data_IF_150722141823
#
_entry.id   IF_150722141823
#
_cell.length_a   1.000
_cell.length_b   1.000
_cell.length_c   1.000
_cell.angle_alpha   90.00
_cell.angle_beta   90.00
_cell.angle_gamma   90.00
#
_symmetry.space_group_name_H-M   'P 1'
#
loop_
_entity.id
_entity.type
_entity.pdbx_description
1 polymer ?
#
# COMPACT_ATOMS: atom_id res chain seq x y z
N UNK A 1 -2.08 -26.41 -5.35
CA UNK A 1 -1.56 -26.68 -3.97
C UNK A 1 -1.68 -25.23 -3.81
N UNK A 2 -3.37 -24.28 -3.20
CA UNK A 2 -2.89 -23.27 -2.94
C UNK A 2 -2.05 -22.96 -1.51
N UNK A 3 -0.74 -22.08 -1.42
CA UNK A 3 -0.82 -21.76 0.21
C UNK A 3 -1.22 -20.61 0.37
N UNK A 4 -2.27 -20.41 1.51
CA UNK A 4 -2.63 -19.29 2.04
C UNK A 4 -1.43 -18.73 2.80
N UNK A 5 -0.92 -17.63 2.86
CA UNK A 5 0.05 -16.92 3.82
C UNK A 5 -0.88 -16.53 4.68
N UNK A 6 -0.51 -16.57 5.91
CA UNK A 6 -1.38 -16.25 7.08
C UNK A 6 -0.11 -14.90 8.01
N UNK A 7 -0.51 -13.67 8.01
CA UNK A 7 -0.10 -13.02 8.66
C UNK A 7 0.30 -13.19 9.82
N UNK A 8 0.58 -13.22 10.91
CA UNK A 8 1.13 -12.60 12.25
C UNK A 8 1.33 -11.72 12.96
N UNK A 9 0.24 -10.55 13.19
CA UNK A 9 0.39 -9.63 14.19
C UNK A 9 0.61 -10.10 15.55
N UNK A 10 1.81 -9.81 16.15
CA UNK A 10 1.93 -9.89 17.93
C UNK A 10 1.97 -8.44 18.07
N UNK A 11 1.41 -8.09 18.95
CA UNK A 11 1.23 -6.49 19.42
C UNK A 11 1.03 -6.83 20.89
N UNK A 12 2.20 -6.38 22.11
CA UNK A 12 1.95 -6.17 23.01
C UNK A 12 1.65 -7.09 24.33
N UNK A 13 2.37 -6.86 25.21
CA UNK A 13 2.59 -6.77 26.36
C UNK A 13 3.14 -5.81 27.39
N UNK A 14 3.17 -4.34 28.05
CA UNK A 14 3.47 -4.03 29.27
C UNK A 14 2.52 -3.57 29.66
N UNK A 15 2.72 -4.03 31.05
CA UNK A 15 2.19 -3.50 32.55
C UNK A 15 0.60 -2.44 32.20
N UNK A 16 -0.68 -3.52 33.15
CA UNK A 16 -1.41 -3.58 33.96
C UNK A 16 -0.91 -1.78 34.73
N UNK A 17 -1.66 -0.53 34.63
CA UNK A 17 -1.62 0.12 35.49
C UNK A 17 -3.32 0.70 35.41
N UNK A 18 -3.85 0.07 36.21
CA UNK A 18 -5.62 0.74 36.25
C UNK A 18 -5.73 2.22 36.95
N UNK A 19 -6.00 3.08 36.91
CA UNK A 19 -7.12 3.90 37.27
C UNK A 19 -7.36 5.07 36.38
N UNK A 20 -8.67 5.72 36.84
CA UNK A 20 -9.41 6.84 36.36
C UNK A 20 -9.74 6.47 34.90
N UNK A 21 -10.86 5.86 35.35
CA UNK A 21 -12.88 5.93 34.55
C UNK A 21 -13.14 7.31 35.12
N UNK A 22 -13.26 8.16 34.57
CA UNK A 22 -14.47 9.70 34.61
C UNK A 22 -14.07 10.87 33.72
N UNK A 23 -14.92 10.67 32.36
CA UNK A 23 -15.39 11.89 31.66
C UNK A 23 -15.10 11.22 30.21
N UNK A 24 -16.06 11.17 29.89
CA UNK A 24 -16.44 11.24 27.95
C UNK A 24 -16.29 12.62 27.71
N UNK A 25 -15.42 13.14 27.02
CA UNK A 25 -15.02 14.01 26.08
C UNK A 25 -15.66 13.32 24.78
N UNK A 26 -17.15 13.79 24.53
CA UNK A 26 -17.26 13.35 22.74
C UNK A 26 -16.32 14.36 22.40
N UNK A 27 -15.14 13.65 21.60
CA UNK A 27 -14.36 14.57 20.58
C UNK A 27 -15.03 14.47 19.20
N UNK A 28 -15.80 15.58 19.29
CA UNK A 28 -15.87 15.69 17.87
C UNK A 28 -14.54 15.43 16.84
N UNK A 29 -14.08 14.31 16.42
CA UNK A 29 -13.10 14.55 15.70
C UNK A 29 -13.27 15.56 13.76
N UNK A 30 -13.26 16.42 14.22
CA UNK A 30 -13.11 17.13 12.53
C UNK A 30 -11.69 16.60 12.13
N UNK A 31 -12.00 15.52 11.19
CA UNK A 31 -11.17 15.32 10.38
C UNK A 31 -11.17 16.87 9.39
N UNK A 32 -9.84 18.02 9.64
CA UNK A 32 -9.86 18.97 8.87
C UNK A 32 -9.15 18.12 7.54
N UNK A 33 -10.00 18.18 6.12
CA UNK A 33 -8.96 17.87 5.08
C UNK A 33 -8.02 19.10 4.40
N UNK A 34 -7.43 19.09 5.59
CA UNK A 34 -5.88 19.56 4.37
C UNK A 34 -5.17 18.17 3.72
N UNK A 35 -5.61 19.11 2.24
CA UNK A 35 -5.70 18.12 1.08
C UNK A 35 -4.17 18.05 1.38
N UNK A 36 -3.91 16.47 1.93
CA UNK A 36 -2.22 16.32 1.99
C UNK A 36 -1.98 15.89 0.69
N UNK A 37 -1.64 16.75 -0.07
CA UNK A 37 -0.78 16.65 -1.58
C UNK A 37 0.58 16.25 -1.09
N UNK A 38 0.79 14.71 -0.72
CA UNK A 38 1.96 14.11 -1.12
C UNK A 38 3.33 15.19 -1.68
N UNK A 39 4.71 15.57 -1.34
CA UNK A 39 5.28 15.99 -1.83
C UNK A 39 5.85 15.48 -3.12
N UNK A 40 6.09 16.54 -3.96
CA UNK A 40 7.22 16.47 -5.07
C UNK A 40 8.19 15.55 -4.85
N UNK A 41 7.83 14.07 -5.64
CA UNK A 41 9.24 13.21 -5.89
C UNK A 41 10.72 14.01 -5.32
N UNK A 42 10.62 14.76 -6.05
CA UNK A 42 11.76 15.35 -5.87
C UNK A 42 12.88 15.91 -4.64
N UNK A 43 11.52 15.76 -3.65
CA UNK A 43 12.12 16.28 -2.27
C UNK A 43 12.31 15.38 -1.39
N UNK A 44 11.59 14.21 -2.06
CA UNK A 44 11.78 12.79 -1.23
C UNK A 44 13.25 12.79 -0.55
N UNK A 45 13.69 12.89 0.48
CA UNK A 45 14.88 11.34 1.00
C UNK A 45 14.21 10.31 0.94
N UNK A 46 14.85 9.62 -0.39
CA UNK A 46 14.48 8.34 -0.55
C UNK A 46 14.46 7.71 0.86
N UNK A 47 13.64 6.94 1.47
CA UNK A 47 13.42 6.40 2.58
C UNK A 47 14.64 5.04 3.10
N UNK A 48 15.92 5.83 3.13
CA UNK A 48 16.89 5.27 3.11
C UNK A 48 17.38 4.25 4.50
N UNK A 49 16.27 3.20 4.47
CA UNK A 49 16.73 2.23 5.73
C UNK A 49 18.36 2.02 6.09
N UNK A 50 18.92 2.59 7.02
CA UNK A 50 20.23 2.09 7.16
C UNK A 50 20.72 0.94 7.23
N UNK A 51 21.79 0.42 7.09
CA UNK A 51 21.92 -1.12 6.76
C UNK A 51 22.71 -1.08 8.06
N UNK A 52 23.47 -0.19 8.81
CA UNK A 52 24.34 0.30 10.19
C UNK A 52 23.97 -0.76 11.10
N UNK A 53 22.50 -0.75 11.57
CA UNK A 53 22.45 -2.37 12.70
C UNK A 53 22.67 -3.85 12.09
N UNK A 54 22.52 -4.09 11.12
CA UNK A 54 23.08 -5.45 10.45
C UNK A 54 24.64 -5.41 10.07
N UNK A 55 25.30 -4.30 10.01
CA UNK A 55 26.68 -4.12 9.80
C UNK A 55 27.14 -4.32 10.94
N UNK A 56 26.98 -4.30 12.05
CA UNK A 56 26.97 -4.09 13.78
C UNK A 56 26.85 -5.25 14.46
N UNK A 57 25.50 -5.95 13.91
CA UNK A 57 25.25 -7.17 14.93
C UNK A 57 24.69 -8.13 13.63
N UNK A 58 25.01 -9.36 14.06
CA UNK A 58 24.37 -10.67 13.55
C UNK A 58 23.28 -11.15 13.53
N UNK A 59 22.62 -11.38 12.33
CA UNK A 59 21.08 -11.61 12.15
C UNK A 59 20.70 -13.13 12.47
N UNK A 60 19.64 -13.10 13.69
CA UNK A 60 19.25 -14.34 14.20
C UNK A 60 19.09 -15.03 13.20
N UNK A 61 19.04 -16.50 13.03
CA UNK A 61 18.38 -17.48 12.20
C UNK A 61 16.74 -17.57 12.11
N UNK A 62 16.13 -16.76 12.21
CA UNK A 62 14.62 -17.31 12.67
C UNK A 62 13.82 -18.07 11.14
N UNK A 63 13.27 -18.83 11.56
CA UNK A 63 12.45 -20.09 10.80
C UNK A 63 11.40 -19.06 10.37
N UNK A 64 11.85 -18.18 9.04
CA UNK A 64 10.78 -17.70 8.12
C UNK A 64 10.55 -18.48 7.25
N UNK A 65 9.34 -19.06 6.81
CA UNK A 65 9.27 -19.81 5.23
C UNK A 65 9.22 -18.79 4.19
N UNK A 66 8.94 -17.14 4.32
CA UNK A 66 9.00 -16.47 2.90
C UNK A 66 10.33 -16.92 2.16
N UNK A 67 9.99 -16.55 0.91
CA UNK A 67 11.05 -16.44 0.33
C UNK A 67 12.32 -15.49 0.30
N UNK A 68 10.91 -14.03 0.41
CA UNK A 68 11.91 -12.59 0.55
C UNK A 68 11.18 -12.03 2.01
N UNK A 69 12.01 -11.68 2.82
CA UNK A 69 11.22 -10.55 4.03
C UNK A 69 11.84 -9.65 4.21
N UNK A 70 11.90 -8.54 5.19
CA UNK A 70 12.80 -7.55 5.17
C UNK A 70 11.94 -6.98 6.28
N UNK A 71 12.42 -6.41 7.35
CA UNK A 71 12.15 -5.73 8.77
C UNK A 71 13.18 -4.54 9.25
N UNK A 72 12.06 -3.56 9.77
CA UNK A 72 13.22 -2.23 9.67
C UNK A 72 11.85 -1.67 10.70
N UNK A 73 12.95 -0.86 11.36
CA UNK A 73 12.24 0.01 12.55
C UNK A 73 11.96 2.03 11.35
N UNK A 74 10.75 2.15 11.85
CA UNK A 74 10.11 2.84 11.13
C UNK A 74 10.70 4.43 11.57
N UNK A 75 10.72 4.54 13.04
CA UNK A 75 11.49 5.27 13.88
C UNK A 75 12.59 5.96 13.55
N UNK A 76 14.02 4.81 13.63
CA UNK A 76 15.16 4.84 13.30
C UNK A 76 15.53 4.66 12.14
N UNK A 77 14.58 3.96 11.37
CA UNK A 77 14.65 3.68 10.17
C UNK A 77 16.26 2.59 10.09
N UNK A 78 16.02 1.91 10.53
CA UNK A 78 17.08 1.27 10.38
C UNK A 78 16.72 -0.35 10.03
N UNK A 79 17.73 -1.34 9.25
CA UNK A 79 17.24 -2.42 8.89
C UNK A 79 17.66 -3.17 10.03
N UNK A 80 16.72 -4.01 10.71
CA UNK A 80 16.69 -4.99 11.54
C UNK A 80 16.97 -6.60 10.81
N UNK A 81 16.99 -6.94 10.44
CA UNK A 81 16.72 -8.00 9.78
C UNK A 81 16.37 -8.29 8.12
N UNK A 82 16.68 -9.02 7.52
CA UNK A 82 16.19 -9.00 5.75
C UNK A 82 17.07 -10.88 4.98
N UNK A 83 15.91 -11.37 4.24
CA UNK A 83 15.85 -12.16 3.73
C UNK A 83 15.60 -12.02 2.49
N UNK A 84 16.52 -11.93 1.58
CA UNK A 84 16.32 -11.86 -0.02
C UNK A 84 15.59 -10.53 -0.07
N UNK A 85 15.82 -9.21 0.26
CA UNK A 85 15.18 -8.54 0.20
C UNK A 85 15.02 -7.42 -1.36
N UNK A 86 15.62 -7.40 -2.39
CA UNK A 86 15.86 -7.24 -3.37
C UNK A 86 15.36 -7.67 -4.69
N UNK A 87 15.20 -9.32 -4.46
CA UNK A 87 14.57 -10.40 -5.54
C UNK A 87 12.84 -9.45 -6.18
N UNK A 88 12.99 -8.94 -7.32
CA UNK A 88 11.52 -8.59 -7.52
C UNK A 88 10.72 -10.22 -7.94
N UNK A 89 9.37 -9.86 -7.21
CA UNK A 89 8.54 -11.15 -7.22
C UNK A 89 6.69 -10.76 -7.27
N UNK A 90 6.19 -11.84 -8.12
CA UNK A 90 5.15 -11.36 -7.76
C UNK A 90 3.90 -10.74 -6.54
N UNK A 91 3.99 -9.24 -6.55
CA UNK A 91 3.28 -8.82 -5.37
C UNK A 91 2.17 -9.27 -4.70
N UNK A 92 1.14 -9.88 -5.37
CA UNK A 92 -0.28 -10.03 -5.44
C UNK A 92 -1.10 -8.71 -4.94
N UNK A 93 -1.70 -8.82 -4.04
CA UNK A 93 -2.36 -7.97 -3.65
C UNK A 93 -1.75 -6.14 -3.11
N UNK A 94 -0.55 -6.60 -2.61
CA UNK A 94 0.23 -5.31 -1.95
C UNK A 94 0.19 -4.71 -3.24
N UNK A 95 0.32 -4.94 -4.62
CA UNK A 95 0.01 -3.65 -5.48
C UNK A 95 -1.16 -2.85 -5.14
N UNK A 96 -2.13 -2.93 -4.78
CA UNK A 96 -3.43 -1.83 -4.06
C UNK A 96 -2.62 -0.79 -3.36
N UNK A 97 -1.66 -1.17 -2.66
CA UNK A 97 -0.81 -0.27 -2.02
C UNK A 97 -0.70 1.37 -2.69
N UNK A 98 0.05 0.98 -4.15
CA UNK A 98 0.70 2.04 -5.27
C UNK A 98 -0.82 2.11 -5.56
N UNK A 99 -1.96 1.81 -6.34
CA UNK A 99 -2.81 1.85 -6.57
C UNK A 99 -3.68 3.30 -5.35
N UNK A 100 -3.75 2.80 -4.32
CA UNK A 100 -4.31 3.92 -3.80
C UNK A 100 -4.00 5.39 -3.60
N UNK A 101 -2.35 5.59 -3.48
CA UNK A 101 -1.12 6.60 -3.38
C UNK A 101 -2.03 7.03 -5.13
N UNK A 102 -1.88 6.75 -6.15
CA UNK A 102 -1.96 7.17 -7.14
C UNK A 102 -3.52 7.95 -7.46
N UNK A 103 -4.51 7.29 -7.33
CA UNK A 103 -5.99 7.03 -7.16
C UNK A 103 -6.26 8.54 -6.00
N UNK A 104 -5.73 8.91 -5.12
CA UNK A 104 -5.42 9.78 -4.32
C UNK A 104 -4.84 11.18 -4.75
N UNK A 105 -3.92 11.04 -5.32
CA UNK A 105 -2.96 12.14 -6.31
C UNK A 105 -4.21 12.59 -7.09
N UNK A 106 -4.78 11.53 -7.84
CA UNK A 106 -4.78 11.89 -9.63
C UNK A 106 -6.84 12.37 -8.89
N UNK A 107 -7.67 11.97 -7.72
CA UNK A 107 -7.97 12.32 -7.88
C UNK A 107 -8.46 14.03 -7.37
N UNK A 108 -7.73 14.52 -6.61
CA UNK A 108 -7.87 15.72 -6.03
C UNK A 108 -8.71 15.78 -4.90
N UNK A 109 -10.07 15.17 -4.59
CA UNK A 109 -10.32 15.51 -3.31
C UNK A 109 -10.83 13.87 -2.95
N UNK A 110 -10.86 13.17 -1.85
CA UNK A 110 -11.72 11.78 -1.60
C UNK A 110 -13.03 11.88 -1.85
N UNK A 111 -13.51 12.85 -2.06
CA UNK A 111 -15.31 13.31 -2.54
C UNK A 111 -15.85 13.19 -4.05
N UNK A 112 -14.49 13.32 -4.80
CA UNK A 112 -14.81 12.72 -6.17
C UNK A 112 -15.87 11.67 -5.78
N UNK A 113 -16.82 11.65 -7.34
CA UNK A 113 -17.08 10.50 -7.64
C UNK A 113 -16.61 9.99 -8.80
N UNK A 114 -16.70 8.30 -8.84
CA UNK A 114 -16.32 7.77 -9.96
C UNK A 114 -17.38 7.13 -10.73
N UNK A 115 -17.86 6.83 -11.94
CA UNK A 115 -18.68 5.89 -12.47
C UNK A 115 -17.79 4.65 -12.82
N UNK A 116 -18.32 3.72 -12.37
CA UNK A 116 -17.06 2.23 -12.55
C UNK A 116 -17.54 1.82 -13.78
N UNK A 117 -16.15 1.68 -14.50
CA UNK A 117 -16.38 1.53 -15.85
C UNK A 117 -16.89 0.11 -15.76
N UNK A 118 -16.93 -0.17 -17.28
CA UNK A 118 -17.56 -1.61 -17.66
C UNK A 118 -16.19 -2.72 -17.54
N UNK A 119 -14.81 -2.55 -17.41
CA UNK A 119 -14.10 -3.00 -16.99
C UNK A 119 -13.55 -3.55 -16.13
N UNK A 120 -14.12 -2.72 -15.02
CA UNK A 120 -14.09 -3.31 -13.31
C UNK A 120 -15.13 -4.40 -13.23
N UNK A 121 -15.83 -5.15 -14.18
CA UNK A 121 -16.38 -6.10 -13.68
C UNK A 121 -15.79 -7.44 -14.36
N UNK A 122 -14.54 -7.50 -15.51
CA UNK A 122 -14.42 -8.38 -15.83
C UNK A 122 -13.00 -9.14 -14.83
N UNK A 123 -12.68 -8.37 -13.71
CA UNK A 123 -11.62 -8.89 -12.61
C UNK A 123 -12.48 -9.82 -11.64
N UNK A 124 -11.41 -11.15 -11.02
CA UNK A 124 -11.59 -11.90 -10.43
C UNK A 124 -10.29 -12.31 -9.60
N UNK A 125 -10.28 -12.78 -8.18
CA UNK A 125 -11.83 -13.45 -7.53
C UNK A 125 -12.26 -12.33 -6.36
N UNK A 126 -10.97 -11.35 -5.53
CA UNK A 126 -11.55 -10.60 -4.92
C UNK A 126 -12.54 -9.45 -5.34
N UNK A 127 -13.48 -8.85 -4.84
CA UNK A 127 -14.05 -8.19 -5.26
C UNK A 127 -15.17 -7.17 -4.17
N UNK A 128 -14.91 -5.80 -4.19
CA UNK A 128 -15.90 -4.98 -3.22
C UNK A 128 -17.44 -5.22 -3.81
N UNK A 129 -17.83 -5.76 -4.85
CA UNK A 129 -19.07 -6.13 -5.39
C UNK A 129 -19.77 -4.57 -6.15
N UNK A 130 -18.75 -3.94 -6.93
CA UNK A 130 -19.23 -2.82 -7.75
C UNK A 130 -19.59 -3.03 -9.09
N UNK A 131 -21.10 -2.39 -9.55
CA UNK A 131 -21.45 -2.59 -10.95
C UNK A 131 -21.56 -1.51 -11.37
N UNK A 132 -21.28 -1.70 -13.29
CA UNK A 132 -21.19 -0.74 -14.03
C UNK A 132 -21.71 0.32 -13.76
N UNK A 133 -21.41 1.34 -14.05
CA UNK A 133 -22.34 2.76 -14.04
C UNK A 133 -22.71 3.22 -12.72
N UNK A 134 -22.24 2.14 -11.60
CA UNK A 134 -22.50 2.78 -10.41
C UNK A 134 -21.49 3.71 -9.89
N UNK A 135 -22.03 4.75 -9.48
CA UNK A 135 -21.24 5.94 -9.11
C UNK A 135 -20.69 6.34 -7.15
N UNK A 136 -19.38 6.00 -7.01
CA UNK A 136 -19.56 5.95 -5.92
C UNK A 136 -17.80 6.86 -5.85
N UNK A 137 -17.50 7.35 -4.71
CA UNK A 137 -16.72 8.31 -4.02
C UNK A 137 -15.42 7.20 -4.29
N UNK A 138 -14.47 7.95 -4.28
CA UNK A 138 -13.02 7.36 -4.44
C UNK A 138 -13.00 7.13 -3.02
N UNK A 139 -13.46 8.15 -1.91
CA UNK A 139 -12.94 7.18 -0.59
C UNK A 139 -14.08 5.80 -0.04
N UNK A 140 -15.48 5.45 -0.98
CA UNK A 140 -15.72 4.20 -0.66
C UNK A 140 -15.16 3.30 -1.78
N UNK A 141 -14.05 3.67 -2.74
CA UNK A 141 -13.61 2.90 -3.71
C UNK A 141 -12.23 2.22 -2.68
N UNK A 142 -11.45 3.33 -2.77
CA UNK A 142 -10.41 3.05 -1.34
C UNK A 142 -10.91 2.16 -0.40
N UNK A 143 -11.94 1.98 -0.03
CA UNK A 143 -12.78 1.03 1.55
C UNK A 143 -12.42 -0.44 0.50
N UNK A 144 -13.18 -1.07 -0.39
CA UNK A 144 -13.22 -2.19 -1.04
C UNK A 144 -12.03 -2.32 -2.23
N UNK A 145 -11.12 -0.80 -2.03
CA UNK A 145 -9.69 -1.66 -2.62
C UNK A 145 -8.78 -1.93 -0.94
N UNK A 146 -9.34 -1.69 0.23
CA UNK A 146 -7.91 -1.94 1.25
C UNK A 146 -8.30 -2.52 2.53
N UNK A 147 -9.87 -2.83 2.35
CA UNK A 147 -10.29 -3.71 3.39
C UNK A 147 -10.90 -5.27 2.67
N UNK A 148 -11.21 -5.09 1.53
CA UNK A 148 -12.37 -6.49 0.90
C UNK A 148 -10.46 -6.96 -0.28
N UNK A 149 -9.85 -5.96 -0.56
CA UNK A 149 -8.63 -5.88 -1.26
C UNK A 149 -9.48 -6.22 -2.85
N UNK A 150 -10.38 -5.65 -3.01
CA UNK A 150 -10.91 -5.70 -4.67
C UNK A 150 -10.62 -5.17 -5.26
N UNK A 151 -10.49 -5.63 -6.13
CA UNK A 151 -9.55 -6.17 -7.94
C UNK A 151 -11.15 -5.12 -8.73
N UNK A 152 -11.89 -5.26 -8.80
CA UNK A 152 -13.22 -4.69 -9.45
C UNK A 152 -13.01 -3.27 -8.30
N UNK A 153 -12.53 -2.51 -7.77
CA UNK A 153 -12.50 -1.33 -6.66
C UNK A 153 -11.10 -1.00 -7.62
N UNK A 154 -10.09 -1.69 -7.97
CA UNK A 154 -9.01 -1.02 -8.33
C UNK A 154 -9.05 -0.56 -9.31
N UNK A 155 -10.26 -1.72 -10.57
CA UNK A 155 -10.10 -1.15 -11.98
C UNK A 155 -10.80 -0.06 -11.95
N UNK A 156 -11.82 0.35 -11.20
CA UNK A 156 -12.65 1.40 -10.77
C UNK A 156 -12.18 2.41 -10.73
N UNK A 157 -11.13 2.38 -9.70
CA UNK A 157 -9.97 3.49 -9.38
C UNK A 157 -9.47 4.03 -10.70
N UNK A 158 -9.00 2.95 -11.14
CA UNK A 158 -7.86 3.28 -12.20
C UNK A 158 -8.22 3.49 -13.76
N UNK A 159 -9.52 3.09 -13.87
CA UNK A 159 -10.50 3.49 -15.12
C UNK A 159 -11.13 5.02 -15.47
N UNK A 160 -12.05 5.03 -13.88
CA UNK A 160 -12.76 5.65 -13.84
C UNK A 160 -12.28 7.47 -13.14
N UNK A 161 -11.02 7.62 -13.05
CA UNK A 161 -10.45 8.79 -11.96
C UNK A 161 -9.88 9.22 -13.51
N UNK A 162 -8.99 8.60 -15.12
CA UNK A 162 -8.20 8.75 -15.82
C UNK A 162 -8.45 7.59 -16.56
N UNK A 163 -7.67 8.09 -18.05
CA UNK A 163 -7.80 6.20 -18.63
C UNK A 163 -6.39 5.54 -17.96
N UNK A 164 -7.11 3.93 -18.05
CA UNK A 164 -6.38 2.91 -16.72
C UNK A 164 -4.92 2.85 -17.96
N UNK A 165 -4.99 2.85 -18.71
CA UNK A 165 -3.15 2.95 -19.70
C UNK A 165 -2.41 4.25 -18.79
N UNK A 166 -3.03 5.19 -18.82
CA UNK A 166 -2.45 6.24 -18.11
C UNK A 166 -2.07 6.17 -16.59
N UNK A 167 -3.06 5.80 -15.76
CA UNK A 167 -3.00 5.25 -14.28
C UNK A 167 -1.92 4.40 -13.96
N UNK A 168 -1.87 3.41 -15.21
CA UNK A 168 -0.72 2.32 -14.87
C UNK A 168 0.69 3.35 -15.29
N UNK A 169 0.91 3.79 -16.20
CA UNK A 169 1.79 4.92 -16.76
C UNK A 169 2.16 5.52 -15.22
N UNK A 170 1.36 6.19 -14.64
CA UNK A 170 1.39 7.20 -13.47
C UNK A 170 1.75 6.17 -12.10
N UNK A 171 1.50 5.11 -12.34
CA UNK A 171 2.30 3.70 -11.24
C UNK A 171 3.49 3.93 -11.13
N UNK A 172 4.15 3.46 -12.09
CA UNK A 172 5.28 3.36 -12.64
C UNK A 172 6.17 4.85 -12.73
N UNK A 173 5.49 5.64 -13.10
CA UNK A 173 6.31 7.05 -12.60
C UNK A 173 6.69 7.08 -11.54
N UNK A 174 5.76 6.99 -10.13
CA UNK A 174 5.13 7.48 -8.85
C UNK A 174 6.22 6.49 -8.33
N UNK A 175 6.27 5.17 -8.48
CA UNK A 175 7.26 4.27 -8.28
C UNK A 175 8.76 3.91 -7.98
N UNK A 176 9.12 4.84 -9.57
CA UNK A 176 10.85 5.51 -9.81
C UNK A 176 11.00 7.07 -9.73
N UNK A 177 9.80 7.82 -9.29
CA UNK A 177 10.34 8.52 -8.21
C UNK A 177 10.57 8.76 -6.76
N UNK A 178 10.18 7.96 -6.21
CA UNK A 178 10.20 6.96 -4.66
C UNK A 178 11.32 6.03 -4.74
N UNK A 179 11.75 5.88 -5.49
CA UNK A 179 13.13 5.32 -5.28
C UNK A 179 13.12 3.39 -5.75
N UNK A 180 11.59 2.97 -6.06
CA UNK A 180 11.16 1.53 -6.20
C UNK A 180 12.19 0.73 -7.39
N UNK A 181 13.22 0.39 -7.07
CA UNK A 181 13.96 0.23 -8.17
C UNK A 181 13.65 -1.40 -8.70
N UNK A 182 13.19 -2.24 -7.98
CA UNK A 182 12.97 -3.28 -8.30
C UNK A 182 11.10 -3.76 -8.07
N UNK A 183 10.83 -2.34 -9.02
CA UNK A 183 8.81 -2.48 -8.85
C UNK A 183 8.73 -2.35 -10.30
N UNK A 184 7.64 -2.65 -11.27
CA UNK A 184 7.10 -2.67 -12.41
C UNK A 184 5.33 -2.94 -11.93
N UNK A 185 4.76 -1.96 -12.86
CA UNK A 185 2.79 -1.80 -12.81
C UNK A 185 3.10 -2.61 -14.14
N UNK A 186 1.71 -3.24 -14.13
CA UNK A 186 0.71 -3.51 -15.37
C UNK A 186 -0.13 -3.81 -15.26
N UNK A 187 -0.74 -3.39 -13.89
CA UNK A 187 -2.79 -3.36 -13.68
C UNK A 187 -2.34 -2.53 -12.10
N UNK A 188 -3.45 -2.52 -11.79
CA UNK A 188 -4.08 -2.15 -10.52
C UNK A 188 -4.29 -2.54 -9.65
N UNK A 189 -4.37 -4.30 -9.61
CA UNK A 189 -4.88 -4.76 -8.89
C UNK A 189 -4.02 -5.72 -8.24
N UNK A 190 -3.24 -6.38 -8.69
CA UNK A 190 -2.33 -7.20 -8.37
C UNK A 190 -2.12 -8.90 -8.95
N UNK A 191 -3.16 -8.82 -9.96
CA UNK A 191 -3.21 -10.05 -10.89
C UNK A 191 -1.92 -10.54 -11.56
N UNK A 192 -1.56 -11.91 -11.80
CA UNK A 192 -0.25 -12.21 -11.76
C UNK A 192 -0.38 -12.02 -13.71
N UNK A 193 0.60 -10.74 -14.10
CA UNK A 193 0.77 -10.75 -15.88
C UNK A 193 2.40 -10.37 -15.44
N UNK A 194 3.00 -10.78 -16.81
CA UNK A 194 4.29 -11.03 -16.72
C UNK A 194 4.67 -9.71 -16.72
N UNK A 195 5.90 -9.69 -16.30
CA UNK A 195 6.96 -8.17 -16.18
C UNK A 195 5.95 -7.66 -14.62
N UNK A 196 4.81 -7.72 -13.75
CA UNK A 196 4.45 -7.43 -12.32
C UNK A 196 4.98 -8.38 -11.50
N UNK A 197 6.03 -6.92 -10.60
CA UNK A 197 7.01 -7.50 -9.53
C UNK A 197 6.80 -5.96 -8.84
N UNK A 198 7.61 -6.51 -7.54
CA UNK A 198 7.95 -5.60 -6.34
C UNK A 198 9.33 -6.52 -5.46
N UNK A 199 10.22 -6.08 -5.27
CA UNK A 199 10.99 -6.71 -4.03
C UNK A 199 10.34 -6.41 -2.87
N UNK A 200 11.23 -7.22 -1.70
CA UNK A 200 10.28 -7.06 -0.68
C UNK A 200 10.84 -5.88 0.30
N UNK A 201 11.60 -5.03 -0.51
CA UNK A 201 12.64 -3.56 0.20
C UNK A 201 11.26 -2.60 -0.11
N UNK A 202 11.22 -2.92 -1.74
CA UNK A 202 10.10 -1.84 -2.41
C UNK A 202 9.03 -1.76 -1.94
N UNK A 203 8.52 -2.68 -1.03
CA UNK A 203 7.44 -3.07 -0.48
C UNK A 203 6.97 -1.98 0.81
N UNK A 204 8.35 -2.27 1.60
CA UNK A 204 8.51 -1.48 2.53
C UNK A 204 8.62 -0.30 2.66
N UNK A 205 9.34 0.31 1.62
CA UNK A 205 9.48 1.93 1.27
C UNK A 205 8.08 2.30 0.37
N UNK A 206 7.29 1.64 -0.02
CA UNK A 206 6.03 1.91 -0.52
C UNK A 206 4.84 2.23 0.85
N UNK A 207 4.77 1.17 1.59
CA UNK A 207 4.15 1.12 2.94
C UNK A 207 4.67 2.57 3.87
N UNK A 208 6.04 2.56 4.09
CA UNK A 208 6.68 3.98 4.47
C UNK A 208 6.65 4.87 3.94
N UNK A 209 6.26 5.10 2.85
CA UNK A 209 5.67 6.41 1.93
C UNK A 209 4.46 6.84 1.69
N UNK A 210 3.46 5.61 2.30
CA UNK A 210 2.08 5.85 2.28
C UNK A 210 2.05 6.16 3.52
N UNK A 211 2.22 5.65 4.91
CA UNK A 211 2.24 6.40 6.01
C UNK A 211 2.93 7.63 6.34
N UNK A 212 3.26 7.82 5.73
CA UNK A 212 3.91 9.16 6.15
C UNK A 212 3.52 10.44 5.55
N UNK A 213 3.07 10.33 4.50
CA UNK A 213 2.21 11.34 3.17
C UNK A 213 0.84 11.29 2.77
N UNK A 214 0.17 10.35 3.44
CA UNK A 214 -1.56 9.80 3.50
C UNK A 214 -2.22 9.47 4.44
#
# INVERSE_FOLDING_TARGET
MFAFIGIVLVVGTLATCASAWSHRSVVNLVLHPAAAQAPKAADFDHFDFSMLWLGLHRQPALAVRAQAAYLVDLDTRLVLWAKDPETSRAPASLTKLMTAIVAVDDAGTLDRVVTVPPAAMHVVPSLMGVTTGERLTVRELLYGLLLDSGNDAAEALAGGIVPRDRFIRQMNQKAKSIGLTQTHFVNPSGLDAPGHGMSAHDIVHLAAYLERYY
#
